data_IF_864160885257
#
_entry.id   IF_864160885257
#
_cell.length_a   1.000
_cell.length_b   1.000
_cell.length_c   1.000
_cell.angle_alpha   90.00
_cell.angle_beta   90.00
_cell.angle_gamma   90.00
#
_symmetry.space_group_name_H-M   'P 1'
#
loop_
_entity.id
_entity.type
_entity.pdbx_description
1 polymer ?
#
# COMPACT_ATOMS: atom_id res chain seq x y z
N UNK A 1 1.06 7.54 -24.46
CA UNK A 1 2.57 7.56 -24.61
C UNK A 1 3.02 7.83 -23.34
N UNK A 2 4.06 7.66 -22.80
CA UNK A 2 4.57 7.12 -21.76
C UNK A 2 5.79 8.62 -21.93
N UNK A 3 6.40 9.24 -21.62
CA UNK A 3 7.81 10.06 -21.63
C UNK A 3 8.61 10.01 -20.11
N UNK A 4 9.68 9.19 -20.33
CA UNK A 4 10.79 9.13 -19.64
C UNK A 4 11.61 9.85 -19.44
N UNK A 5 11.24 10.58 -20.98
CA UNK A 5 12.59 12.12 -21.12
C UNK A 5 12.12 13.19 -20.15
N UNK A 6 11.12 13.08 -19.34
CA UNK A 6 10.54 14.46 -18.79
C UNK A 6 10.93 14.18 -17.57
N UNK A 7 11.29 12.86 -16.65
CA UNK A 7 11.35 12.51 -15.34
C UNK A 7 11.98 13.48 -14.47
N UNK A 8 13.45 13.37 -15.40
CA UNK A 8 14.24 14.02 -14.84
C UNK A 8 14.11 16.02 -15.06
N UNK A 9 13.31 16.58 -15.17
CA UNK A 9 13.31 17.90 -15.60
C UNK A 9 12.35 18.76 -14.40
N UNK A 10 12.40 18.15 -13.62
CA UNK A 10 12.19 18.64 -12.33
C UNK A 10 12.59 18.21 -11.32
N UNK A 11 12.83 18.63 -9.99
CA UNK A 11 12.88 17.99 -8.67
C UNK A 11 11.78 17.50 -8.16
N UNK A 12 12.19 16.03 -7.79
CA UNK A 12 11.05 15.41 -6.38
C UNK A 12 11.16 15.21 -4.93
N UNK A 13 12.60 15.97 -5.06
CA UNK A 13 12.28 15.92 -3.71
C UNK A 13 11.73 16.74 -2.85
N UNK A 14 11.71 16.01 -1.21
CA UNK A 14 10.79 16.75 -0.43
C UNK A 14 11.60 18.20 0.09
N UNK A 15 11.26 19.37 -0.19
CA UNK A 15 11.73 20.75 0.04
C UNK A 15 11.22 21.01 2.28
N UNK A 16 11.04 20.23 2.82
CA UNK A 16 11.16 20.16 4.28
C UNK A 16 10.37 21.64 4.27
N UNK A 17 8.79 22.32 3.81
CA UNK A 17 8.70 23.31 4.36
C UNK A 17 7.91 23.59 5.62
N UNK A 18 7.15 22.21 5.75
CA UNK A 18 6.68 22.17 7.17
C UNK A 18 7.33 21.48 8.30
N UNK A 19 8.56 21.89 8.54
CA UNK A 19 9.48 21.57 9.84
C UNK A 19 9.25 21.82 10.79
N UNK A 20 8.80 23.20 10.96
CA UNK A 20 8.34 23.90 11.63
C UNK A 20 6.97 23.74 12.78
N UNK A 21 6.11 22.25 11.96
CA UNK A 21 5.25 22.03 12.25
C UNK A 21 5.32 20.10 12.52
N UNK A 22 6.23 19.20 12.88
CA UNK A 22 6.79 18.04 12.68
C UNK A 22 5.54 17.43 13.14
N UNK A 23 4.46 17.55 13.82
CA UNK A 23 3.47 16.75 14.11
C UNK A 23 2.03 17.27 13.74
N UNK A 24 1.76 17.99 13.12
CA UNK A 24 0.19 18.40 11.95
C UNK A 24 0.30 17.92 11.31
N UNK A 25 -0.50 17.31 10.45
CA UNK A 25 -0.58 17.24 9.21
C UNK A 25 -1.55 18.59 8.50
N UNK A 26 -0.79 19.35 7.85
CA UNK A 26 -1.59 20.50 7.32
C UNK A 26 -2.37 19.91 5.94
N UNK A 27 -3.39 20.81 5.00
CA UNK A 27 -3.98 20.43 4.08
C UNK A 27 -3.24 20.42 2.58
N UNK A 28 -2.16 21.73 2.72
CA UNK A 28 -1.02 22.25 2.04
C UNK A 28 0.57 21.33 1.73
N UNK A 29 0.28 20.40 2.62
CA UNK A 29 1.66 19.94 2.90
C UNK A 29 2.19 18.95 1.75
N UNK A 30 1.17 18.27 0.80
CA UNK A 30 1.59 18.22 -0.67
C UNK A 30 2.52 19.30 -1.44
N UNK A 31 1.87 20.37 -1.49
CA UNK A 31 2.34 21.57 -2.21
C UNK A 31 3.62 22.34 -1.56
N UNK A 32 3.48 21.97 -0.35
CA UNK A 32 4.56 22.51 0.80
C UNK A 32 6.13 21.35 0.49
N UNK A 33 5.82 20.01 0.18
CA UNK A 33 6.73 19.47 0.18
C UNK A 33 7.31 19.53 -1.59
N UNK A 34 6.46 19.34 -2.48
CA UNK A 34 6.48 18.96 -3.62
C UNK A 34 5.60 19.85 -4.81
N UNK A 35 6.02 21.12 -4.78
CA UNK A 35 5.07 22.37 -5.31
C UNK A 35 5.30 22.28 -7.30
N UNK A 36 6.07 21.02 -7.57
CA UNK A 36 5.87 20.69 -8.63
C UNK A 36 4.78 19.35 -9.08
N UNK A 37 4.48 19.13 -7.96
CA UNK A 37 3.37 18.04 -8.04
C UNK A 37 3.89 16.52 -8.27
N UNK A 38 5.64 16.72 -8.06
CA UNK A 38 6.30 15.45 -8.82
C UNK A 38 6.98 15.04 -7.48
N UNK A 39 7.07 14.22 -6.75
CA UNK A 39 8.18 13.25 -6.02
C UNK A 39 8.18 12.24 -6.48
N UNK A 40 9.94 12.03 -6.16
CA UNK A 40 10.68 10.90 -6.16
C UNK A 40 11.31 11.27 -7.75
N UNK A 41 12.08 10.21 -8.01
CA UNK A 41 12.69 10.23 -9.07
C UNK A 41 12.42 8.74 -10.34
N UNK A 42 12.18 9.23 -11.19
CA UNK A 42 11.47 8.81 -12.20
C UNK A 42 12.32 8.16 -13.26
N UNK A 43 13.43 8.67 -13.56
CA UNK A 43 14.89 8.59 -14.54
C UNK A 43 14.94 7.02 -14.62
N UNK A 44 15.09 6.26 -13.96
CA UNK A 44 15.36 4.84 -13.87
C UNK A 44 13.84 4.21 -14.53
N UNK A 45 13.03 4.65 -14.87
CA UNK A 45 11.73 4.16 -15.80
C UNK A 45 12.20 3.56 -16.50
N UNK A 46 12.22 1.76 -16.26
CA UNK A 46 11.95 1.23 -17.28
C UNK A 46 11.06 -0.32 -17.84
N UNK A 47 10.68 -0.52 -19.15
CA UNK A 47 9.64 -1.19 -19.38
C UNK A 47 9.91 -2.59 -18.57
N UNK A 48 10.88 -3.41 -18.77
CA UNK A 48 11.28 -4.73 -18.42
C UNK A 48 11.24 -4.72 -16.77
N UNK A 49 11.84 -3.53 -15.52
CA UNK A 49 11.64 -3.78 -14.49
C UNK A 49 10.21 -3.10 -14.14
N UNK A 50 9.41 -2.62 -15.23
CA UNK A 50 7.70 -2.29 -15.14
C UNK A 50 6.64 -4.02 -14.82
N UNK A 51 7.12 -4.42 -15.97
CA UNK A 51 6.38 -5.94 -16.32
C UNK A 51 7.06 -6.94 -14.97
N UNK A 52 8.26 -7.31 -14.61
CA UNK A 52 8.76 -8.45 -13.64
C UNK A 52 7.94 -7.29 -12.47
N UNK A 53 7.70 -6.56 -12.17
CA UNK A 53 7.04 -5.90 -10.83
C UNK A 53 5.76 -6.02 -11.19
N UNK A 54 4.59 -5.88 -12.41
CA UNK A 54 3.07 -6.52 -13.11
C UNK A 54 3.02 -7.59 -12.40
N UNK A 55 4.31 -8.74 -13.49
CA UNK A 55 3.88 -9.87 -13.20
C UNK A 55 4.38 -10.42 -11.71
N UNK A 56 4.87 -10.10 -10.96
CA UNK A 56 4.99 -10.31 -9.31
C UNK A 56 3.58 -10.47 -8.62
N UNK A 57 3.21 -8.62 -9.12
CA UNK A 57 2.35 -8.18 -8.35
C UNK A 57 0.43 -9.35 -8.39
N UNK A 58 0.42 -9.60 -9.92
CA UNK A 58 -0.83 -10.09 -10.26
C UNK A 58 -0.86 -11.91 -9.60
N UNK A 59 0.74 -12.39 -10.07
CA UNK A 59 1.17 -13.92 -9.65
C UNK A 59 0.44 -13.96 -7.99
N UNK A 60 1.06 -13.10 -7.32
CA UNK A 60 0.61 -12.79 -5.68
C UNK A 60 -0.80 -12.59 -5.44
N UNK A 61 -1.13 -11.92 -6.40
CA UNK A 61 -2.54 -11.16 -5.97
C UNK A 61 -3.96 -12.97 -6.22
N UNK A 62 -3.22 -13.29 -7.62
CA UNK A 62 -4.09 -14.62 -7.59
C UNK A 62 -3.96 -15.62 -7.00
N UNK A 63 -2.68 -16.27 -6.76
CA UNK A 63 -2.27 -17.00 -5.85
C UNK A 63 -3.67 -17.04 -4.27
N UNK A 64 -3.92 -15.28 -3.84
CA UNK A 64 -3.78 -15.01 -2.77
C UNK A 64 -5.42 -15.44 -2.78
N UNK A 65 -6.43 -15.30 -3.72
CA UNK A 65 -7.57 -15.01 -4.12
C UNK A 65 -8.06 -16.60 -3.89
N UNK A 66 -6.78 -17.32 -4.38
CA UNK A 66 -6.88 -18.65 -4.82
C UNK A 66 -6.81 -19.39 -3.14
N UNK A 67 -6.03 -18.87 -2.39
CA UNK A 67 -6.30 -19.43 -0.57
C UNK A 67 -7.44 -19.01 -0.22
N UNK A 68 -7.93 -17.95 -0.13
CA UNK A 68 -8.89 -17.56 0.41
C UNK A 68 -10.16 -18.24 -0.16
N UNK A 69 -10.30 -18.52 -1.16
CA UNK A 69 -11.25 -19.51 -1.92
C UNK A 69 -11.06 -20.83 -0.99
N UNK A 70 -10.38 -21.08 -0.83
CA UNK A 70 -9.94 -22.53 -0.78
C UNK A 70 -9.80 -23.00 0.77
N UNK A 71 -10.19 -21.67 1.74
CA UNK A 71 -9.62 -21.24 3.11
C UNK A 71 -10.64 -22.04 3.83
N UNK A 72 -10.79 -22.96 4.86
CA UNK A 72 -11.96 -23.07 5.65
C UNK A 72 -11.28 -22.73 7.23
N UNK A 73 -10.10 -22.84 7.66
CA UNK A 73 -10.03 -22.40 8.77
C UNK A 73 -10.65 -20.88 9.62
N UNK A 74 -10.85 -19.95 8.54
CA UNK A 74 -10.76 -18.36 8.79
C UNK A 74 -12.73 -18.54 9.43
N UNK A 75 -13.54 -18.89 8.86
CA UNK A 75 -14.76 -19.22 8.87
C UNK A 75 -15.39 -20.23 10.06
N UNK A 76 -14.09 -21.53 10.12
CA UNK A 76 -14.33 -22.49 11.26
C UNK A 76 -14.14 -21.54 12.65
N UNK A 77 -13.13 -20.83 12.86
CA UNK A 77 -12.51 -19.45 13.93
C UNK A 77 -13.42 -18.93 14.03
N UNK A 78 -14.17 -18.30 13.09
CA UNK A 78 -14.60 -16.70 13.50
C UNK A 78 -16.15 -17.39 14.09
N UNK A 79 -16.63 -18.97 13.82
CA UNK A 79 -17.88 -19.62 14.57
C UNK A 79 -17.65 -19.97 15.59
N UNK A 80 -16.50 -20.43 15.67
CA UNK A 80 -16.18 -20.90 17.27
C UNK A 80 -16.13 -19.77 18.13
N UNK A 81 -15.75 -18.37 17.79
CA UNK A 81 -15.19 -17.74 18.78
C UNK A 81 -16.78 -16.91 18.92
N UNK A 82 -18.04 -16.85 18.07
CA UNK A 82 -18.95 -16.49 18.41
C UNK A 82 -19.77 -16.97 19.19
N UNK A 83 -19.56 -18.59 18.69
CA UNK A 83 -20.22 -19.64 19.99
C UNK A 83 -20.15 -19.59 21.39
N UNK A 84 -18.43 -19.37 21.37
CA UNK A 84 -17.38 -19.51 22.99
C UNK A 84 -18.26 -18.41 23.38
N UNK A 85 -18.41 -17.01 22.93
CA UNK A 85 -18.39 -15.51 23.25
C UNK A 85 -19.79 -15.48 23.71
N UNK A 86 -21.11 -15.86 23.22
CA UNK A 86 -22.46 -16.69 23.37
C UNK A 86 -22.67 -16.95 24.71
N UNK A 87 -21.58 -18.23 25.12
CA UNK A 87 -22.23 -19.59 26.00
C UNK A 87 -20.47 -19.21 26.29
N UNK A 88 -20.56 -17.82 27.16
CA UNK A 88 -18.75 -17.65 27.85
C UNK A 88 -18.63 -18.92 29.27
N UNK A 89 -19.78 -19.42 29.98
CA UNK A 89 -19.56 -20.54 31.16
C UNK A 89 -19.47 -21.98 30.28
N UNK A 90 -19.18 -22.39 29.23
CA UNK A 90 -19.00 -23.67 28.80
C UNK A 90 -18.19 -23.77 27.95
N UNK A 91 -17.15 -22.36 27.94
CA UNK A 91 -16.10 -22.70 27.58
C UNK A 91 -14.67 -23.30 28.45
N UNK A 92 -13.71 -24.23 27.54
CA UNK A 92 -12.80 -24.35 28.91
C UNK A 92 -11.99 -23.28 29.49
N UNK A 93 -11.72 -23.30 30.58
CA UNK A 93 -10.71 -22.23 31.18
C UNK A 93 -9.51 -22.60 30.91
#
# INVERSE_FOLDING_TARGET
MVHPEKAGQQSGVDLDRLKNLPNVYSGIWWYARYPNHYSGDGTRANAQAGELILNSVVEQFVKGIQNIKADKNVPELQNQFFKEADNPLDTKQ
#
